data_IF_773997824606
#
_entry.id   IF_773997824606
#
_cell.length_a   1.000
_cell.length_b   1.000
_cell.length_c   1.000
_cell.angle_alpha   90.00
_cell.angle_beta   90.00
_cell.angle_gamma   90.00
#
_symmetry.space_group_name_H-M   'P 1'
#
loop_
_entity.id
_entity.type
_entity.pdbx_description
1 polymer ?
#
# COMPACT_ATOMS: atom_id res chain seq x y z
N UNK A 1 11.76 18.67 6.49
CA UNK A 1 11.37 18.31 5.64
C UNK A 1 11.72 17.06 5.00
N UNK A 2 10.97 15.93 5.50
CA UNK A 2 11.69 15.00 4.35
C UNK A 2 11.27 14.47 3.14
N UNK A 3 11.85 13.79 3.02
CA UNK A 3 12.12 13.89 0.92
C UNK A 3 10.48 13.07 0.58
N UNK A 4 9.91 13.82 -0.28
CA UNK A 4 8.74 13.13 -0.31
C UNK A 4 9.03 12.39 -1.83
N UNK A 5 8.27 10.91 -1.15
CA UNK A 5 8.63 10.07 -2.17
C UNK A 5 7.94 10.46 -3.30
N UNK A 6 8.43 9.73 -4.82
CA UNK A 6 7.84 9.93 -6.26
C UNK A 6 7.38 8.73 -6.56
N UNK A 7 8.00 7.17 -6.03
CA UNK A 7 7.30 5.97 -6.29
C UNK A 7 8.23 4.78 -5.62
N UNK A 8 8.08 4.13 -4.92
CA UNK A 8 7.96 2.77 -4.16
C UNK A 8 7.99 1.11 -4.90
N UNK A 9 9.10 0.79 -4.30
CA UNK A 9 9.13 -0.90 -4.61
C UNK A 9 9.41 -1.74 -3.62
N UNK A 10 8.49 -3.01 -3.44
CA UNK A 10 8.04 -3.70 -2.65
C UNK A 10 8.78 -5.09 -2.76
N UNK A 11 9.36 -5.40 -1.68
CA UNK A 11 10.28 -6.75 -1.59
C UNK A 11 9.19 -7.62 -1.68
N UNK A 12 9.98 -9.04 -3.27
CA UNK A 12 8.75 -9.60 -3.35
C UNK A 12 9.48 -10.84 -1.85
N UNK A 13 8.59 -11.54 -1.82
CA UNK A 13 8.66 -12.92 -0.50
C UNK A 13 9.53 -13.47 -1.06
N UNK A 14 10.33 -14.16 -0.71
CA UNK A 14 11.47 -15.10 -1.72
C UNK A 14 11.06 -16.98 -0.64
N UNK A 15 11.08 -16.82 0.47
CA UNK A 15 10.59 -17.92 1.33
C UNK A 15 9.68 -18.05 2.41
N UNK A 16 8.79 -19.14 2.98
CA UNK A 16 8.13 -18.78 3.63
C UNK A 16 8.40 -17.95 5.47
N UNK A 17 9.95 -18.82 5.72
CA UNK A 17 10.41 -18.35 6.84
C UNK A 17 10.80 -16.37 6.64
N UNK A 18 10.65 -15.87 5.60
CA UNK A 18 10.87 -14.73 5.34
C UNK A 18 9.22 -13.39 5.22
N UNK A 19 8.12 -14.43 5.71
CA UNK A 19 7.05 -13.97 5.51
C UNK A 19 6.86 -12.35 6.64
N UNK A 20 7.08 -12.55 7.70
CA UNK A 20 6.96 -11.56 8.82
C UNK A 20 7.56 -10.51 8.69
N UNK A 21 9.05 -10.32 8.14
CA UNK A 21 9.96 -9.48 8.35
C UNK A 21 9.47 -8.84 6.41
N UNK A 22 9.19 -9.70 5.83
CA UNK A 22 8.56 -9.01 4.36
C UNK A 22 7.27 -8.08 4.98
N UNK A 23 5.94 -9.04 5.41
CA UNK A 23 4.69 -7.72 5.20
C UNK A 23 5.26 -6.80 6.64
N UNK A 24 6.32 -6.58 7.52
CA UNK A 24 6.44 -5.70 7.78
C UNK A 24 6.85 -4.95 7.37
N UNK A 25 8.29 -4.77 6.97
CA UNK A 25 9.13 -3.55 6.00
C UNK A 25 8.28 -3.26 4.74
N UNK A 26 7.08 -3.97 4.16
CA UNK A 26 6.59 -3.34 3.06
C UNK A 26 5.38 -3.20 3.57
N UNK A 27 4.61 -3.20 4.47
CA UNK A 27 3.34 -2.49 5.36
C UNK A 27 4.31 -1.03 5.88
N UNK A 28 5.44 -1.04 6.14
CA UNK A 28 5.82 0.00 6.24
C UNK A 28 6.59 1.20 5.43
N UNK A 29 6.82 0.91 4.18
CA UNK A 29 7.17 1.94 2.94
C UNK A 29 5.61 1.92 2.50
N UNK A 30 4.77 1.05 2.32
CA UNK A 30 2.87 1.35 1.92
C UNK A 30 2.95 2.69 3.03
N UNK A 31 2.80 2.26 4.13
CA UNK A 31 1.75 3.60 4.78
C UNK A 31 3.02 4.91 4.92
N UNK A 32 3.85 4.62 4.89
CA UNK A 32 5.32 5.90 4.52
C UNK A 32 4.47 6.41 2.95
N UNK A 33 3.91 5.82 2.14
CA UNK A 33 3.84 6.56 0.74
C UNK A 33 2.92 6.70 1.01
N UNK A 34 1.97 6.62 1.69
CA UNK A 34 0.20 6.82 1.79
C UNK A 34 0.12 8.43 3.00
N UNK A 35 1.13 8.34 3.70
CA UNK A 35 1.02 9.26 4.71
C UNK A 35 1.49 10.75 3.77
N UNK A 36 2.88 9.92 2.15
CA UNK A 36 3.37 11.36 1.69
C UNK A 36 1.81 11.29 0.63
N UNK A 37 1.36 10.61 0.38
CA UNK A 37 0.36 10.92 -0.64
C UNK A 37 -1.10 11.75 -0.34
N UNK A 38 -1.29 11.66 1.15
CA UNK A 38 -2.25 12.68 1.77
C UNK A 38 -1.21 14.12 2.26
N UNK A 39 -0.27 14.13 2.07
CA UNK A 39 0.61 15.32 2.43
C UNK A 39 0.46 15.99 0.92
N UNK A 40 0.51 15.39 -0.53
CA UNK A 40 0.48 15.89 -1.80
C UNK A 40 -0.66 16.89 -1.87
N UNK A 41 -1.74 15.58 -1.60
CA UNK A 41 -3.20 16.23 -2.11
C UNK A 41 -3.90 17.35 -1.09
N UNK A 42 -3.08 17.10 0.42
CA UNK A 42 -3.23 18.47 1.24
C UNK A 42 -2.81 19.72 0.80
N UNK A 43 -1.63 19.56 0.20
CA UNK A 43 -0.47 20.96 -0.31
C UNK A 43 -1.36 21.14 -1.31
N UNK A 44 -2.33 21.20 -2.35
CA UNK A 44 -3.35 21.64 -2.85
C UNK A 44 -4.59 21.98 -2.51
N UNK A 45 -5.15 20.94 -1.94
CA UNK A 45 -6.69 21.31 -1.09
C UNK A 45 -6.83 21.64 0.32
N UNK A 46 -5.88 21.46 0.86
CA UNK A 46 -5.95 22.36 2.24
C UNK A 46 -7.10 21.86 3.21
N UNK A 47 -7.16 20.27 3.26
CA UNK A 47 -8.37 19.74 3.90
C UNK A 47 -8.17 19.09 5.60
N UNK A 48 -6.97 19.17 5.51
CA UNK A 48 -6.43 18.61 6.48
C UNK A 48 -5.84 17.18 6.51
N UNK A 49 -4.63 16.39 7.21
CA UNK A 49 -4.00 14.94 6.76
C UNK A 49 -4.80 14.19 7.74
N UNK A 50 -5.40 13.41 7.25
CA UNK A 50 -5.52 12.22 7.87
C UNK A 50 -4.59 11.06 8.83
N UNK A 51 -4.59 11.03 9.85
CA UNK A 51 -3.22 9.78 10.04
C UNK A 51 -3.36 8.77 9.75
N UNK A 52 -1.97 8.72 9.28
CA UNK A 52 -2.23 7.08 8.54
C UNK A 52 -1.87 6.37 9.72
N UNK A 53 -2.64 5.25 10.04
CA UNK A 53 -2.33 4.13 11.13
C UNK A 53 -0.64 3.86 10.74
N UNK A 54 -0.32 3.57 12.33
CA UNK A 54 1.39 2.66 12.20
C UNK A 54 0.84 1.57 11.73
N UNK A 55 1.90 0.64 11.05
CA UNK A 55 2.18 -0.76 11.20
C UNK A 55 2.41 -1.72 12.63
N UNK A 56 1.76 -2.17 13.17
CA UNK A 56 1.61 -2.99 14.41
C UNK A 56 2.95 -4.07 14.25
N UNK A 57 4.04 -4.00 14.96
CA UNK A 57 5.16 -5.29 15.16
C UNK A 57 4.58 -6.37 15.07
N UNK A 58 5.52 -7.52 14.16
CA UNK A 58 4.64 -9.44 14.39
C UNK A 58 4.71 -9.36 15.94
N UNK A 59 3.67 -10.28 16.35
CA UNK A 59 3.44 -10.23 17.62
C UNK A 59 4.47 -11.40 18.35
N UNK A 60 4.75 -12.23 17.32
CA UNK A 60 5.64 -13.06 17.38
C UNK A 60 7.07 -13.43 15.89
N UNK A 61 8.01 -14.46 16.62
CA UNK A 61 9.27 -14.50 15.46
C UNK A 61 8.92 -15.69 14.82
N UNK A 62 7.63 -16.61 15.30
CA UNK A 62 7.59 -17.77 14.79
C UNK A 62 6.32 -18.01 13.69
N UNK A 63 6.04 -18.89 13.18
CA UNK A 63 4.92 -18.52 11.83
C UNK A 63 3.69 -19.98 12.63
N UNK A 64 3.19 -18.90 13.39
CA UNK A 64 1.55 -19.72 14.22
C UNK A 64 0.27 -18.87 14.12
N UNK A 65 -0.50 -19.35 14.37
CA UNK A 65 -1.96 -18.64 14.34
C UNK A 65 -1.75 -17.43 14.77
N UNK A 66 -0.70 -16.71 15.71
CA UNK A 66 -0.96 -15.70 16.03
C UNK A 66 0.00 -14.21 14.85
N UNK A 67 1.11 -14.94 14.18
CA UNK A 67 1.87 -14.70 12.67
C UNK A 67 0.81 -14.18 12.22
N UNK A 68 -0.12 -15.71 12.06
CA UNK A 68 -1.11 -15.62 10.71
C UNK A 68 -2.08 -15.02 10.76
N UNK A 69 -2.47 -14.54 11.84
CA UNK A 69 -3.84 -13.22 12.14
C UNK A 69 -3.30 -11.86 12.10
N UNK A 70 -1.82 -11.75 12.39
CA UNK A 70 -1.11 -10.35 12.10
C UNK A 70 -1.14 -10.29 10.73
N UNK A 71 -0.57 -11.17 9.86
CA UNK A 71 -0.27 -10.98 8.33
C UNK A 71 -2.14 -10.36 7.52
N UNK A 72 -3.02 -11.13 8.34
CA UNK A 72 -4.07 -11.25 7.57
C UNK A 72 -4.45 -9.58 8.64
N UNK A 73 -4.62 -9.09 9.55
CA UNK A 73 -4.64 -7.75 10.07
C UNK A 73 -3.61 -6.66 8.84
N UNK A 74 -2.43 -6.53 8.62
CA UNK A 74 -1.70 -5.29 7.32
C UNK A 74 -2.51 -5.83 6.25
N UNK A 75 -2.28 -7.23 6.06
CA UNK A 75 -2.96 -7.09 4.31
C UNK A 75 -4.26 -6.44 4.21
N UNK A 76 -5.43 -6.56 5.69
CA UNK A 76 -6.53 -5.56 5.39
C UNK A 76 -6.33 -4.30 5.86
N UNK A 77 -5.14 -3.46 6.83
CA UNK A 77 -5.37 -2.11 6.84
C UNK A 77 -4.22 -1.47 5.68
N UNK A 78 -3.66 -2.39 4.60
CA UNK A 78 -2.84 -2.00 3.85
C UNK A 78 -3.61 -1.68 3.00
N UNK A 79 -4.99 -2.81 2.43
CA UNK A 79 -6.11 -2.19 1.46
C UNK A 79 -7.04 -1.36 1.98
N UNK A 80 -7.30 -0.95 3.04
CA UNK A 80 -8.28 0.09 3.23
C UNK A 80 -7.40 1.30 3.15
N UNK A 81 -6.01 1.64 3.81
CA UNK A 81 -5.39 2.89 3.93
C UNK A 81 -5.20 3.18 2.31
N UNK A 82 -4.70 2.37 1.44
CA UNK A 82 -4.74 2.15 0.02
C UNK A 82 -5.84 2.54 -0.81
N UNK A 83 -6.88 2.34 -0.40
CA UNK A 83 -8.15 2.69 -0.78
C UNK A 83 -9.15 3.82 -0.36
N UNK A 84 -8.23 4.10 0.90
CA UNK A 84 -9.06 5.81 0.91
C UNK A 84 -8.03 6.69 0.24
N UNK A 85 -6.82 6.63 -0.15
CA UNK A 85 -6.45 7.51 -0.62
C UNK A 85 -6.65 7.55 -2.26
N UNK A 86 -7.07 6.47 -2.86
CA UNK A 86 -7.63 6.22 -4.01
C UNK A 86 -8.99 7.17 -4.22
N UNK A 87 -10.01 6.72 -3.20
CA UNK A 87 -10.89 7.56 -2.98
C UNK A 87 -10.94 9.09 -3.11
N UNK A 88 -10.02 9.38 -2.42
CA UNK A 88 -9.55 10.80 -1.88
C UNK A 88 -9.24 11.68 -3.07
N UNK A 89 -8.02 10.80 -3.81
CA UNK A 89 -7.80 11.19 -5.33
C UNK A 89 -9.15 11.43 -6.05
N UNK A 90 -9.38 10.40 -6.08
CA UNK A 90 -10.85 10.32 -7.09
C UNK A 90 -11.52 11.19 -7.08
N UNK A 91 -11.86 11.83 -5.56
CA UNK A 91 -13.14 12.72 -5.37
C UNK A 91 -12.01 14.13 -5.49
N UNK A 92 -11.19 14.26 -5.65
CA UNK A 92 -10.11 16.03 -6.18
C UNK A 92 -10.10 15.53 -7.97
N UNK A 93 -10.32 14.43 -8.46
CA UNK A 93 -10.02 14.82 -10.02
C UNK A 93 -8.34 14.30 -10.04
N UNK A 94 -7.97 13.70 -8.97
CA UNK A 94 -6.17 13.41 -9.18
C UNK A 94 -6.41 12.06 -9.95
N UNK A 95 -6.28 12.04 -11.61
CA UNK A 95 -6.67 11.24 -12.54
C UNK A 95 -5.68 11.88 -13.84
N UNK A 96 -5.23 10.34 -14.05
CA UNK A 96 -3.87 10.18 -15.60
C UNK A 96 -4.52 10.23 -16.67
N UNK A 97 -3.87 10.26 -17.62
CA UNK A 97 -3.92 9.85 -19.12
C UNK A 97 -3.75 8.70 -19.13
N UNK A 98 -4.13 7.78 -20.30
CA UNK A 98 -4.44 8.62 -21.03
C UNK A 98 -6.17 8.88 -20.87
N UNK A 99 -7.32 7.87 -19.93
CA UNK A 99 -8.22 8.53 -19.62
C UNK A 99 -8.90 8.86 -19.18
N UNK A 100 -8.29 9.54 -17.85
CA UNK A 100 -8.67 10.18 -17.04
C UNK A 100 -9.99 9.71 -16.18
N UNK A 101 -10.03 8.64 -16.34
CA UNK A 101 -11.00 7.80 -15.73
C UNK A 101 -10.35 7.59 -13.69
N UNK A 102 -11.33 7.56 -13.10
CA UNK A 102 -11.49 7.04 -11.77
C UNK A 102 -11.01 6.07 -11.85
N UNK A 103 -9.52 5.82 -10.60
CA UNK A 103 -8.63 4.99 -10.01
C UNK A 103 -9.54 3.84 -9.24
N UNK A 104 -9.34 2.42 -10.14
CA UNK A 104 -9.66 0.90 -9.13
C UNK A 104 -9.53 0.84 -8.45
N UNK A 105 -10.16 0.67 -7.20
CA UNK A 105 -9.53 0.20 -5.53
C UNK A 105 -9.09 -0.94 -5.80
N UNK A 106 -8.06 -1.48 -5.22
CA UNK A 106 -7.43 -2.85 -5.05
C UNK A 106 -8.18 -3.90 -4.34
N UNK A 107 -8.03 -4.98 -4.29
CA UNK A 107 -8.73 -5.87 -3.52
C UNK A 107 -7.74 -6.74 -3.30
N UNK A 108 -7.01 -7.07 -1.90
CA UNK A 108 -6.21 -7.90 -1.85
C UNK A 108 -6.40 -9.52 -1.20
N UNK A 109 -5.37 -10.75 -1.98
CA UNK A 109 -5.88 -11.57 -1.40
C UNK A 109 -5.51 -11.77 0.10
N UNK A 110 -6.34 -12.72 0.77
CA UNK A 110 -6.22 -12.94 2.13
C UNK A 110 -5.93 -14.46 2.66
N UNK A 111 -4.64 -14.91 2.97
CA UNK A 111 -4.64 -16.00 3.70
C UNK A 111 -5.80 -16.60 4.53
N UNK A 112 -6.29 -17.69 3.95
CA UNK A 112 -7.09 -18.63 4.56
C UNK A 112 -6.56 -20.09 5.34
N UNK A 113 -5.23 -20.13 5.12
CA UNK A 113 -4.72 -21.66 5.63
C UNK A 113 -3.37 -21.23 5.90
N UNK A 114 -3.41 -22.01 7.01
CA UNK A 114 -1.77 -21.72 7.77
C UNK A 114 -0.49 -22.47 6.79
N UNK A 115 -0.34 -22.91 5.81
CA UNK A 115 0.69 -23.83 4.90
C UNK A 115 1.00 -22.59 4.04
N UNK A 116 2.42 -22.07 3.95
CA UNK A 116 2.87 -20.70 2.44
C UNK A 116 3.55 -21.83 2.18
N UNK A 117 2.94 -22.36 1.25
CA UNK A 117 3.46 -23.02 -0.24
C UNK A 117 3.66 -21.97 -1.53
N UNK A 118 3.53 -22.68 -2.63
CA UNK A 118 3.79 -21.26 -3.43
C UNK A 118 2.46 -20.74 -4.21
N UNK A 119 1.62 -21.29 -3.87
CA UNK A 119 0.44 -20.33 -3.96
C UNK A 119 0.05 -19.59 -3.29
N UNK A 120 0.62 -19.45 -1.93
CA UNK A 120 0.55 -18.48 -0.62
C UNK A 120 1.63 -17.54 -1.31
N UNK A 121 2.99 -17.96 -1.76
CA UNK A 121 3.80 -16.86 -2.09
C UNK A 121 3.42 -16.11 -3.36
N UNK A 122 2.84 -16.85 -4.33
CA UNK A 122 2.39 -16.13 -5.67
C UNK A 122 1.35 -15.52 -5.29
N UNK A 123 0.29 -15.64 -4.15
CA UNK A 123 -0.38 -14.88 -4.18
C UNK A 123 -0.24 -13.59 -3.82
N UNK A 124 0.46 -13.69 -2.12
CA UNK A 124 1.52 -12.52 -1.74
C UNK A 124 2.29 -11.05 -2.49
N UNK A 125 2.26 -11.77 -3.37
CA UNK A 125 3.56 -11.35 -4.41
C UNK A 125 2.82 -10.46 -5.25
N UNK A 126 1.74 -11.08 -6.15
CA UNK A 126 0.90 -10.48 -6.51
C UNK A 126 -0.07 -9.30 -5.82
N UNK A 127 -0.04 -9.54 -4.76
CA UNK A 127 -0.80 -8.54 -3.91
C UNK A 127 0.20 -7.11 -3.93
N UNK A 128 1.44 -7.40 -3.71
CA UNK A 128 2.58 -6.68 -3.41
C UNK A 128 2.97 -5.80 -4.92
N UNK A 129 2.51 -6.87 -5.89
CA UNK A 129 2.82 -5.80 -7.17
C UNK A 129 1.48 -4.74 -7.63
N UNK A 130 0.43 -5.23 -6.82
CA UNK A 130 -0.89 -4.33 -7.34
C UNK A 130 -0.77 -3.37 -6.17
N UNK A 131 -0.50 -3.32 -5.17
CA UNK A 131 -0.40 -2.48 -4.68
C UNK A 131 0.72 -1.20 -4.67
N UNK A 132 2.08 -1.84 -5.09
CA UNK A 132 3.30 -1.05 -5.91
C UNK A 132 2.85 -0.10 -6.95
N UNK A 133 1.91 -0.80 -7.83
CA UNK A 133 1.07 -0.57 -9.04
C UNK A 133 0.04 0.86 -8.60
N UNK A 134 -0.99 0.51 -7.52
CA UNK A 134 -1.63 1.82 -7.44
C UNK A 134 -0.95 2.88 -6.86
N UNK A 135 -0.49 2.96 -5.98
CA UNK A 135 0.28 3.81 -5.21
C UNK A 135 1.35 4.86 -6.42
N UNK A 136 2.35 4.07 -7.28
CA UNK A 136 3.02 4.21 -8.26
C UNK A 136 2.42 5.19 -9.71
N UNK A 137 0.98 4.19 -9.45
CA UNK A 137 -0.10 5.40 -10.74
C UNK A 137 -0.69 6.83 -10.15
N UNK A 138 -1.21 6.77 -8.32
CA UNK A 138 -1.13 8.03 -8.25
C UNK A 138 -0.23 8.80 -7.88
N UNK A 139 1.00 8.66 -7.67
CA UNK A 139 2.40 9.59 -7.63
C UNK A 139 2.72 9.91 -9.06
N UNK A 140 2.23 9.35 -10.32
CA UNK A 140 2.26 9.71 -11.55
C UNK A 140 0.97 10.41 -12.33
N UNK A 141 0.18 10.50 -11.53
CA UNK A 141 -1.12 11.52 -12.02
C UNK A 141 -1.03 12.25 -11.33
N UNK A 142 -1.06 12.36 -9.85
CA UNK A 142 -0.68 13.80 -9.02
C UNK A 142 0.47 14.94 -10.08
N UNK A 143 1.78 14.10 -10.59
CA UNK A 143 2.88 14.73 -11.02
C UNK A 143 2.14 15.39 -12.56
N UNK A 144 1.70 14.52 -12.85
CA UNK A 144 0.85 15.05 -14.22
C UNK A 144 0.18 16.21 -14.32
N UNK A 145 -0.41 16.48 -12.95
CA UNK A 145 -1.48 17.52 -12.87
C UNK A 145 -0.75 18.57 -12.34
N UNK A 146 -0.23 18.60 -11.23
CA UNK A 146 0.50 19.71 -10.89
C UNK A 146 2.08 19.83 -10.38
N UNK A 147 2.67 19.09 -11.03
CA UNK A 147 3.95 19.09 -11.23
C UNK A 147 5.05 19.67 -12.73
N UNK A 148 3.91 19.82 -13.81
CA UNK A 148 3.96 20.21 -15.29
C UNK A 148 4.35 21.72 -14.73
N UNK A 149 5.09 22.15 -14.84
CA UNK A 149 5.35 23.43 -14.97
C UNK A 149 7.53 23.41 -15.38
#
# INVERSE_FOLDING_TARGET
>A
MEAIMTSIALARLPAADRLLPNIEANAETIMAAVDDLYQLDNAVFFEGIEATPSVPAPPTTELNRAAYLWCNYCVGDIQYAVNAVIAEFNSHGIVGPPDYTDMVQITLWRPETLAIDGSFITALNSDWAAVETAINTMYSNYESLFKKG
#
